data_IF_265235080918
#
_entry.id   IF_265235080918
#
_cell.length_a   1.000
_cell.length_b   1.000
_cell.length_c   1.000
_cell.angle_alpha   90.00
_cell.angle_beta   90.00
_cell.angle_gamma   90.00
#
_symmetry.space_group_name_H-M   'P 1'
#
loop_
_entity.id
_entity.type
_entity.pdbx_description
1 polymer ?
#
# COMPACT_ATOMS: atom_id res chain seq x y z
N UNK A 1 21.32 18.02 -36.50
CA UNK A 1 21.36 19.01 -36.47
C UNK A 1 22.52 19.84 -35.56
N UNK A 2 23.35 20.22 -35.64
CA UNK A 2 24.66 20.44 -34.93
C UNK A 2 24.95 21.32 -34.04
N UNK A 3 24.88 21.07 -32.58
CA UNK A 3 25.42 21.79 -31.68
C UNK A 3 26.43 22.79 -31.79
N UNK A 4 27.19 22.95 -32.53
CA UNK A 4 28.08 24.09 -33.18
C UNK A 4 27.44 25.61 -33.74
N UNK A 5 26.55 25.33 -34.40
CA UNK A 5 25.82 26.61 -34.73
C UNK A 5 25.29 27.42 -34.06
N UNK A 6 24.37 26.70 -32.57
CA UNK A 6 23.55 27.15 -31.59
C UNK A 6 24.52 28.24 -30.49
N UNK A 7 25.77 27.24 -30.23
CA UNK A 7 26.92 27.97 -29.29
C UNK A 7 27.84 29.31 -29.97
N UNK A 8 27.70 29.52 -31.20
CA UNK A 8 28.16 30.81 -31.81
C UNK A 8 27.54 31.70 -31.97
N UNK A 9 26.16 31.37 -32.07
CA UNK A 9 25.09 32.21 -32.19
C UNK A 9 24.63 33.34 -31.01
N UNK A 10 24.33 32.01 -29.69
CA UNK A 10 25.11 32.08 -28.26
C UNK A 10 25.85 33.22 -27.87
N UNK A 11 27.06 32.85 -28.22
CA UNK A 11 28.33 34.22 -27.82
C UNK A 11 28.48 35.02 -28.19
N UNK A 12 27.73 35.80 -29.21
CA UNK A 12 27.19 37.04 -29.71
C UNK A 12 26.21 37.67 -28.79
N UNK A 13 25.31 37.63 -28.23
CA UNK A 13 24.27 37.31 -27.14
C UNK A 13 24.36 36.86 -25.58
N UNK A 14 25.13 37.69 -24.84
CA UNK A 14 25.70 36.41 -23.31
C UNK A 14 24.38 36.90 -23.24
N UNK A 15 23.22 37.25 -22.65
CA UNK A 15 22.09 37.26 -22.08
C UNK A 15 21.17 36.37 -22.69
N UNK A 16 21.20 36.23 -24.03
CA UNK A 16 20.74 34.68 -24.57
C UNK A 16 21.05 33.56 -24.22
N UNK A 17 21.84 33.40 -24.13
CA UNK A 17 23.20 32.59 -23.39
C UNK A 17 22.48 31.87 -21.82
N UNK A 18 22.80 33.04 -21.62
CA UNK A 18 22.66 32.83 -19.95
C UNK A 18 21.13 32.65 -19.55
N UNK A 19 20.23 33.04 -20.51
CA UNK A 19 18.89 32.83 -20.20
C UNK A 19 18.24 31.38 -20.90
N UNK A 20 18.89 31.31 -22.07
CA UNK A 20 18.95 29.77 -22.24
C UNK A 20 19.37 28.44 -21.26
N UNK A 21 20.46 28.70 -21.00
CA UNK A 21 21.17 28.12 -19.59
C UNK A 21 20.44 27.97 -18.77
N UNK A 22 20.21 28.98 -18.34
CA UNK A 22 19.28 28.80 -16.67
C UNK A 22 17.42 28.34 -17.32
N UNK A 23 17.14 28.41 -18.75
CA UNK A 23 15.91 27.80 -18.68
C UNK A 23 16.23 26.35 -19.35
N UNK A 24 17.34 25.84 -19.52
CA UNK A 24 17.56 24.24 -19.24
C UNK A 24 17.87 23.48 -17.96
N UNK A 25 18.38 24.35 -17.55
CA UNK A 25 18.35 23.46 -16.11
C UNK A 25 17.27 23.93 -15.87
N UNK A 26 16.70 24.55 -15.37
CA UNK A 26 15.28 24.62 -14.67
C UNK A 26 14.57 23.72 -15.24
N UNK A 27 14.19 22.79 -16.39
CA UNK A 27 13.60 21.87 -17.14
C UNK A 27 14.23 20.53 -16.70
N UNK A 28 15.37 20.50 -16.44
CA UNK A 28 16.76 19.60 -16.13
C UNK A 28 16.13 19.37 -14.85
N UNK A 29 16.30 19.90 -13.84
CA UNK A 29 15.68 20.44 -12.29
C UNK A 29 14.22 19.53 -12.54
N UNK A 30 13.24 20.33 -13.33
CA UNK A 30 12.01 19.82 -12.95
C UNK A 30 11.88 18.31 -13.55
N UNK A 31 12.74 17.45 -14.64
CA UNK A 31 12.59 16.27 -14.79
C UNK A 31 12.88 15.77 -13.63
N UNK A 32 13.97 15.68 -13.28
CA UNK A 32 14.74 15.12 -11.97
C UNK A 32 13.54 15.03 -11.08
N UNK A 33 12.77 16.43 -10.00
CA UNK A 33 11.76 16.17 -9.11
C UNK A 33 10.60 15.68 -9.75
N UNK A 34 10.18 15.71 -10.85
CA UNK A 34 9.35 14.61 -11.05
C UNK A 34 9.32 13.16 -11.15
N UNK A 35 10.77 13.06 -11.93
CA UNK A 35 10.94 11.11 -11.45
C UNK A 35 11.45 11.10 -9.90
N UNK A 36 12.05 11.52 -8.93
CA UNK A 36 12.10 11.31 -7.70
C UNK A 36 10.54 11.39 -7.33
N UNK A 37 9.69 12.78 -7.67
CA UNK A 37 8.24 11.90 -6.95
C UNK A 37 7.64 10.44 -7.42
N UNK A 38 8.25 10.18 -8.68
CA UNK A 38 7.77 9.16 -9.05
C UNK A 38 8.08 7.81 -8.70
N UNK A 39 9.55 7.82 -8.87
CA UNK A 39 10.19 7.08 -7.83
C UNK A 39 9.66 6.63 -6.36
N UNK A 40 9.75 7.84 -5.45
CA UNK A 40 8.76 7.42 -3.95
C UNK A 40 7.84 7.19 -3.86
N UNK A 41 7.02 7.54 -5.17
CA UNK A 41 5.38 7.06 -4.66
C UNK A 41 5.54 5.65 -5.17
N UNK A 42 6.32 5.12 -6.18
CA UNK A 42 6.55 3.47 -6.41
C UNK A 42 7.05 3.01 -5.07
N UNK A 43 8.18 3.42 -4.27
CA UNK A 43 8.57 2.52 -3.49
C UNK A 43 7.45 2.58 -2.15
N UNK A 44 6.78 3.38 -1.83
CA UNK A 44 5.88 3.27 -1.30
C UNK A 44 4.46 2.32 -1.65
N UNK A 45 4.61 2.26 -2.89
CA UNK A 45 3.67 1.24 -3.58
C UNK A 45 4.23 -0.25 -2.78
N UNK A 46 4.90 -0.50 -3.73
CA UNK A 46 5.94 -1.77 -3.33
C UNK A 46 5.90 -1.92 -1.70
N UNK A 47 6.12 -0.81 -1.10
CA UNK A 47 6.14 -1.60 0.58
C UNK A 47 4.64 -1.50 1.34
N UNK A 48 3.40 -1.24 0.58
CA UNK A 48 2.38 -0.91 1.23
C UNK A 48 1.85 -2.78 0.88
N UNK A 49 2.10 -2.94 -1.01
CA UNK A 49 1.43 -4.12 -1.17
C UNK A 49 2.49 -5.31 -1.18
N UNK A 50 3.54 -5.37 -0.52
CA UNK A 50 4.61 -6.24 -0.07
C UNK A 50 4.37 -6.72 1.15
N UNK A 51 3.89 -5.69 2.49
CA UNK A 51 3.27 -5.72 3.52
C UNK A 51 2.33 -6.37 3.52
N UNK A 52 1.10 -5.98 2.27
CA UNK A 52 -0.45 -6.88 2.55
C UNK A 52 -0.20 -8.36 1.90
N UNK A 53 0.89 -8.61 1.19
CA UNK A 53 1.12 -10.04 1.00
C UNK A 53 1.90 -10.78 2.29
N UNK A 54 2.63 -9.99 2.83
CA UNK A 54 3.06 -10.92 4.19
C UNK A 54 2.42 -11.69 4.50
N UNK A 55 0.92 -10.16 4.89
CA UNK A 55 0.20 -10.69 5.76
C UNK A 55 -0.75 -11.42 5.16
N UNK A 56 -1.01 -11.64 4.26
CA UNK A 56 -2.11 -12.53 3.57
C UNK A 56 -1.49 -14.02 3.46
N UNK A 57 -0.26 -14.23 3.49
CA UNK A 57 0.39 -15.57 3.70
C UNK A 57 0.55 -15.94 4.68
N UNK A 58 -0.01 -15.28 5.93
CA UNK A 58 0.00 -15.96 7.49
C UNK A 58 -1.05 -16.39 8.08
N UNK A 59 -0.72 -17.39 8.46
CA UNK A 59 -1.99 -18.01 9.94
C UNK A 59 -2.94 -17.68 10.33
N UNK A 60 -2.74 -15.87 10.88
CA UNK A 60 -3.80 -15.37 11.64
C UNK A 60 -4.71 -14.53 10.19
N UNK A 61 -3.81 -14.01 9.17
CA UNK A 61 -5.38 -14.22 7.98
C UNK A 61 -6.78 -15.23 7.77
N UNK A 62 -5.59 -16.30 7.19
CA UNK A 62 -6.18 -17.66 6.79
C UNK A 62 -7.46 -17.62 8.34
N UNK A 63 -7.08 -17.48 9.51
CA UNK A 63 -7.78 -17.89 10.25
C UNK A 63 -8.94 -16.71 10.61
N UNK A 64 -8.69 -14.98 10.63
CA UNK A 64 -9.48 -14.32 10.11
C UNK A 64 -10.33 -14.31 9.27
N UNK A 65 -9.95 -14.70 7.82
CA UNK A 65 -11.18 -15.04 6.44
C UNK A 65 -11.64 -16.20 7.28
N UNK A 66 -11.34 -17.04 7.58
CA UNK A 66 -11.93 -18.74 7.93
C UNK A 66 -13.32 -17.91 9.07
N UNK A 67 -12.88 -17.15 9.90
CA UNK A 67 -14.12 -16.52 10.72
C UNK A 67 -14.58 -15.37 10.33
N UNK A 68 -14.51 -14.94 9.75
CA UNK A 68 -15.52 -14.08 9.04
C UNK A 68 -16.18 -14.27 8.14
N UNK A 69 -15.90 -15.77 7.24
CA UNK A 69 -16.69 -16.64 6.31
C UNK A 69 -17.67 -17.51 6.97
N UNK A 70 -17.80 -17.52 8.12
CA UNK A 70 -18.50 -18.43 9.12
C UNK A 70 -19.38 -17.39 9.52
N UNK A 71 -19.14 -16.28 9.99
CA UNK A 71 -20.25 -15.37 10.91
C UNK A 71 -21.63 -15.16 9.84
N UNK A 72 -22.61 -15.46 10.69
CA UNK A 72 -23.78 -15.02 10.11
C UNK A 72 -24.50 -13.79 9.83
N UNK A 73 -23.71 -12.56 10.79
CA UNK A 73 -24.21 -11.53 10.66
C UNK A 73 -23.30 -10.86 9.53
N UNK A 74 -21.78 -11.02 8.89
CA UNK A 74 -21.23 -10.57 8.05
C UNK A 74 -22.10 -10.91 6.62
N UNK A 75 -22.51 -12.15 6.67
CA UNK A 75 -23.39 -12.94 5.38
C UNK A 75 -24.88 -11.60 5.68
N UNK A 76 -25.47 -11.94 6.55
CA UNK A 76 -26.65 -11.07 6.32
C UNK A 76 -26.22 -9.88 6.28
N UNK A 77 -25.44 -8.74 6.33
CA UNK A 77 -24.81 -7.67 6.15
C UNK A 77 -24.74 -7.21 4.69
N UNK A 78 -23.13 -8.41 4.37
CA UNK A 78 -23.18 -8.23 2.83
C UNK A 78 -24.27 -8.75 1.97
N UNK A 79 -25.07 -9.26 2.34
CA UNK A 79 -26.05 -10.21 1.52
C UNK A 79 -24.88 -11.78 1.09
N UNK A 80 -24.42 -12.00 1.55
CA UNK A 80 -23.49 -12.85 0.78
C UNK A 80 -21.77 -12.20 0.48
N UNK A 81 -20.66 -13.04 0.98
CA UNK A 81 -19.79 -12.38 0.60
C UNK A 81 -19.15 -13.29 -1.04
N UNK A 82 -18.37 -12.49 -1.67
CA UNK A 82 -18.36 -12.59 -3.02
C UNK A 82 -16.75 -12.79 -2.76
N UNK A 83 -15.75 -11.98 -2.16
CA UNK A 83 -14.49 -12.03 -2.42
C UNK A 83 -14.20 -10.95 -1.59
N UNK A 84 -13.15 -10.79 -0.82
CA UNK A 84 -11.97 -9.55 -0.04
C UNK A 84 -11.38 -8.65 -0.73
N UNK A 85 -11.11 -7.65 -0.37
CA UNK A 85 -10.34 -6.67 -0.61
C UNK A 85 -9.07 -6.95 -0.73
N UNK A 86 -8.09 -5.91 -1.88
CA UNK A 86 -6.74 -6.38 -2.13
C UNK A 86 -5.80 -5.62 -1.32
N UNK A 87 -6.57 -4.83 -0.39
CA UNK A 87 -5.51 -4.34 0.52
C UNK A 87 -6.41 -4.68 2.31
N UNK A 88 -5.44 -5.24 3.02
CA UNK A 88 -5.70 -5.79 4.22
C UNK A 88 -5.00 -4.94 5.04
N UNK A 89 -5.01 -4.07 6.00
CA UNK A 89 -4.49 -3.54 7.16
C UNK A 89 -3.74 -4.28 8.50
N UNK A 90 -3.47 -4.26 9.01
CA UNK A 90 -3.21 -5.03 10.24
C UNK A 90 -1.73 -4.76 11.34
N UNK A 91 -1.49 -5.51 12.02
CA UNK A 91 -0.14 -5.33 12.55
C UNK A 91 -0.06 -7.25 13.55
N UNK A 92 0.96 -8.09 13.64
CA UNK A 92 1.25 -9.02 13.62
C UNK A 92 2.93 -8.83 14.56
N UNK A 93 2.39 -9.10 16.02
CA UNK A 93 3.50 -9.00 16.54
C UNK A 93 3.86 -10.73 17.08
N UNK A 94 5.17 -10.99 17.56
CA UNK A 94 5.18 -11.92 17.64
C UNK A 94 6.78 -11.57 18.71
N UNK A 95 7.04 -11.96 20.26
CA UNK A 95 7.89 -12.12 20.93
C UNK A 95 7.74 -13.55 21.81
N UNK A 96 8.90 -13.99 22.03
CA UNK A 96 9.30 -15.50 22.48
C UNK A 96 8.39 -16.41 22.36
N UNK A 97 7.49 -16.55 20.96
CA UNK A 97 6.90 -17.59 20.43
C UNK A 97 4.81 -16.80 21.14
N UNK A 98 5.00 -15.81 22.12
CA UNK A 98 3.91 -15.21 22.30
C UNK A 98 3.51 -14.52 21.40
N UNK A 99 2.03 -14.43 20.55
CA UNK A 99 1.86 -13.20 19.63
C UNK A 99 0.30 -12.73 19.73
N UNK A 100 0.75 -11.30 19.28
CA UNK A 100 -1.10 -10.73 19.27
C UNK A 100 -1.21 -10.08 17.36
N UNK A 101 -2.43 -10.68 17.15
CA UNK A 101 -1.95 -10.07 15.87
C UNK A 101 -3.77 -8.96 15.80
N UNK A 102 -3.99 -8.23 15.20
CA UNK A 102 -5.13 -7.20 14.76
C UNK A 102 -5.11 -7.24 13.16
N UNK A 103 -6.35 -7.54 12.51
CA UNK A 103 -6.37 -7.53 10.88
C UNK A 103 -7.73 -6.90 10.69
N UNK A 104 -7.61 -5.55 9.97
CA UNK A 104 -8.93 -5.35 9.35
C UNK A 104 -8.79 -5.60 8.02
N UNK A 105 -10.11 -6.22 7.79
CA UNK A 105 -10.33 -7.47 6.15
C UNK A 105 -11.76 -6.52 5.65
N UNK A 106 -11.51 -5.98 4.56
CA UNK A 106 -12.60 -5.54 3.53
C UNK A 106 -12.98 -6.65 3.02
N UNK A 107 -14.68 -7.01 3.22
CA UNK A 107 -15.01 -7.81 2.68
C UNK A 107 -15.98 -7.45 1.67
N UNK A 108 -15.78 -8.43 0.50
CA UNK A 108 -16.58 -7.73 -0.86
C UNK A 108 -17.79 -8.43 -0.46
N UNK A 109 -18.70 -7.84 -0.70
CA UNK A 109 -20.56 -8.45 -0.71
C UNK A 109 -21.42 -8.75 -1.84
N UNK A 110 -22.42 -8.90 -1.81
CA UNK A 110 -23.44 -9.19 -2.92
C UNK A 110 -24.08 -7.17 -2.86
N UNK A 111 -24.56 -7.05 -1.77
CA UNK A 111 -25.69 -5.87 -1.08
C UNK A 111 -24.48 -4.47 -1.15
N UNK A 112 -23.12 -4.90 -0.17
CA UNK A 112 -22.62 -3.49 0.53
C UNK A 112 -21.45 -4.27 0.67
N UNK A 113 -20.03 -3.83 0.95
CA UNK A 113 -18.87 -3.97 1.38
C UNK A 113 -18.71 -3.60 2.82
N UNK A 114 -18.38 -4.39 3.54
CA UNK A 114 -17.62 -3.92 4.91
C UNK A 114 -16.36 -4.32 5.70
N UNK A 115 -16.18 -3.54 6.06
CA UNK A 115 -14.47 -3.71 7.30
C UNK A 115 -14.81 -4.54 8.05
N UNK A 116 -14.07 -5.64 8.49
CA UNK A 116 -14.10 -6.39 9.83
C UNK A 116 -12.79 -6.34 9.98
N UNK A 117 -12.92 -5.69 11.26
CA UNK A 117 -11.45 -6.03 12.32
C UNK A 117 -11.54 -7.88 12.97
N UNK A 118 -10.50 -8.09 13.26
CA UNK A 118 -9.95 -9.74 13.83
C UNK A 118 -8.93 -9.07 14.94
N UNK A 119 -9.34 -9.59 16.33
CA UNK A 119 -7.76 -9.84 16.80
C UNK A 119 -8.05 -11.22 17.66
N UNK A 120 -6.64 -11.26 17.31
CA UNK A 120 -6.34 -12.53 17.66
C UNK A 120 -4.55 -12.61 18.61
N UNK A 121 -4.89 -14.11 19.68
CA UNK A 121 -3.82 -14.29 20.44
C UNK A 121 -3.20 -15.87 20.24
N UNK A 122 -1.88 -15.15 20.26
CA UNK A 122 -0.91 -16.83 20.59
C UNK A 122 -0.14 -16.86 21.47
N UNK A 123 -0.34 -18.21 22.18
CA UNK A 123 0.36 -18.30 23.63
C UNK A 123 1.54 -19.41 23.28
N UNK A 124 2.59 -18.94 24.06
CA UNK A 124 3.78 -20.26 23.89
C UNK A 124 3.65 -21.12 23.44
N UNK A 125 4.23 -21.92 22.44
CA UNK A 125 4.01 -23.10 21.82
C UNK A 125 2.39 -23.70 21.42
N UNK A 126 1.62 -22.69 21.18
CA UNK A 126 -0.07 -22.97 20.69
C UNK A 126 0.08 -22.35 19.24
N UNK A 127 -1.45 -22.65 18.75
CA UNK A 127 -1.81 -22.14 17.41
C UNK A 127 -2.36 -20.74 17.99
N UNK A 128 -2.69 -20.01 16.73
CA UNK A 128 -3.22 -18.74 16.76
C UNK A 128 -5.24 -18.62 17.52
N UNK A 129 -5.78 -17.92 17.95
CA UNK A 129 -7.30 -17.88 18.47
C UNK A 129 -7.40 -16.61 18.27
N UNK A 130 -8.57 -16.55 17.80
CA UNK A 130 -9.75 -15.58 17.66
C UNK A 130 -9.79 -15.21 19.04
N UNK A 131 -9.82 -13.47 19.11
CA UNK A 131 -10.00 -13.23 20.55
C UNK A 131 -11.34 -12.33 20.70
N UNK A 132 -11.53 -11.32 19.10
CA UNK A 132 -12.51 -10.43 19.19
C UNK A 132 -12.93 -10.39 17.64
N UNK A 133 -13.85 -9.99 17.49
CA UNK A 133 -14.08 -9.84 16.03
C UNK A 133 -15.23 -8.57 15.62
N UNK A 134 -14.99 -7.84 15.06
CA UNK A 134 -16.10 -6.32 15.03
C UNK A 134 -16.13 -6.28 13.42
N UNK A 135 -17.46 -5.55 13.12
CA UNK A 135 -17.53 -4.67 12.13
C UNK A 135 -17.44 -3.24 12.19
N UNK A 136 -16.38 -2.75 11.47
CA UNK A 136 -15.83 -1.39 11.67
C UNK A 136 -17.08 -0.56 10.56
N UNK A 137 -17.56 0.54 10.95
CA UNK A 137 -18.03 1.23 10.22
C UNK A 137 -17.08 2.15 9.11
#
# INVERSE_FOLDING_TARGET
MDNNYTSKQLNNNPEAYFKAAKKNNTKKALIIVAAIIIALGLIGFFIVTGISRVLKGSDTYNLAINTIQNDPEVKKLTGGIKDYGFLSTGSIEIDNGVGTASLTITVKGVKKDIDVAVAMEKAANSEWKVTDMEIVE
#
